data_IF_019727649242
#
_entry.id   IF_019727649242
#
_cell.length_a   1.000
_cell.length_b   1.000
_cell.length_c   1.000
_cell.angle_alpha   90.00
_cell.angle_beta   90.00
_cell.angle_gamma   90.00
#
_symmetry.space_group_name_H-M   'P 1'
#
loop_
_entity.id
_entity.type
_entity.pdbx_description
1 polymer ?
#
# COMPACT_ATOMS: atom_id res chain seq x y z
N UNK A 1 -19.33 -1.48 7.62
CA UNK A 1 -18.74 -1.76 7.25
C UNK A 1 -17.88 -1.04 8.11
N UNK A 2 -17.22 -1.29 9.05
CA UNK A 2 -15.61 -0.97 10.00
C UNK A 2 -14.83 -0.39 9.15
N UNK A 3 -14.27 1.20 8.88
CA UNK A 3 -12.95 1.20 8.11
C UNK A 3 -11.83 0.32 8.54
N UNK A 4 -11.32 -0.71 9.05
CA UNK A 4 -10.16 -1.53 8.98
C UNK A 4 -8.92 -0.76 8.40
N UNK A 5 -7.99 -0.48 9.14
CA UNK A 5 -6.46 -0.25 8.89
C UNK A 5 -5.95 -0.94 9.37
N UNK A 6 -4.96 -1.58 7.89
CA UNK A 6 -4.35 -2.41 8.05
C UNK A 6 -2.92 -1.68 8.50
N UNK A 7 -2.11 -2.19 9.47
CA UNK A 7 -0.70 -1.15 9.47
C UNK A 7 0.60 -2.39 9.17
N UNK A 8 1.47 -2.15 8.30
CA UNK A 8 2.55 -2.44 8.04
C UNK A 8 3.59 -1.99 8.61
N UNK A 9 4.17 -2.71 9.45
CA UNK A 9 5.69 -2.17 9.47
C UNK A 9 7.05 -2.73 8.59
N UNK A 10 7.71 -1.97 7.59
CA UNK A 10 8.89 -2.45 7.14
C UNK A 10 10.29 -2.71 8.41
N UNK A 11 11.08 -3.53 7.41
CA UNK A 11 12.34 -4.29 7.80
C UNK A 11 13.46 -2.85 7.89
N UNK A 12 13.94 -3.29 8.71
CA UNK A 12 15.30 -1.99 8.43
C UNK A 12 16.00 -1.95 7.19
N UNK A 13 16.43 -2.88 6.09
CA UNK A 13 16.76 -3.35 5.20
C UNK A 13 15.90 -4.04 4.05
N UNK A 14 15.66 -3.43 3.10
CA UNK A 14 14.30 -3.86 1.92
C UNK A 14 15.64 -4.08 0.98
N UNK A 15 15.92 -5.30 0.88
CA UNK A 15 16.68 -5.71 -0.53
C UNK A 15 15.85 -7.16 -1.33
N UNK A 16 16.21 -7.36 -2.62
CA UNK A 16 15.78 -8.34 -3.15
C UNK A 16 15.59 -9.47 -2.66
N UNK A 17 15.84 -9.89 -1.73
CA UNK A 17 15.20 -11.08 -0.90
C UNK A 17 13.94 -11.08 -0.08
N UNK A 18 13.76 -9.92 0.50
CA UNK A 18 12.66 -9.53 1.02
C UNK A 18 11.50 -9.29 -0.19
N UNK A 19 11.97 -9.05 -1.35
CA UNK A 19 10.81 -8.43 -2.44
C UNK A 19 9.60 -9.28 -2.52
N UNK A 20 9.75 -10.55 -2.40
CA UNK A 20 8.71 -11.65 -2.63
C UNK A 20 7.81 -11.04 -1.98
N UNK A 21 8.02 -11.39 -0.44
CA UNK A 21 7.26 -11.47 0.67
C UNK A 21 6.69 -9.99 1.01
N UNK A 22 7.40 -8.98 0.52
CA UNK A 22 7.19 -7.44 0.87
C UNK A 22 5.68 -7.26 -0.46
N UNK A 23 5.95 -8.09 -1.38
CA UNK A 23 4.82 -8.24 -2.40
C UNK A 23 3.72 -8.92 -1.82
N UNK A 24 3.59 -9.82 -1.40
CA UNK A 24 3.09 -10.88 -1.01
C UNK A 24 1.78 -10.59 -0.01
N UNK A 25 2.78 -9.59 1.26
CA UNK A 25 2.14 -9.20 2.50
C UNK A 25 1.24 -7.82 1.96
N UNK A 26 1.77 -7.19 0.80
CA UNK A 26 0.95 -5.88 0.73
C UNK A 26 -0.43 -6.25 -0.35
N UNK A 27 -0.39 -7.36 -1.06
CA UNK A 27 -1.49 -8.33 -2.06
C UNK A 27 -2.28 -8.10 -0.94
N UNK A 28 -2.03 -9.29 0.29
CA UNK A 28 -3.30 -9.80 1.39
C UNK A 28 -3.23 -8.35 1.84
N UNK A 29 -2.55 -7.43 2.18
CA UNK A 29 -3.37 -6.54 3.05
C UNK A 29 -4.29 -5.66 2.16
N UNK A 30 -4.21 -5.21 0.64
CA UNK A 30 -5.10 -4.68 -0.60
C UNK A 30 -6.25 -5.53 -0.16
N UNK A 31 -6.37 -6.78 -0.46
CA UNK A 31 -7.50 -7.71 -0.03
C UNK A 31 -8.45 -7.89 0.63
N UNK A 32 -7.55 -7.65 1.79
CA UNK A 32 -8.60 -7.15 3.30
C UNK A 32 -8.69 -6.34 3.57
N UNK A 33 -8.67 -5.29 3.17
CA UNK A 33 -8.40 -3.94 3.91
C UNK A 33 -9.03 -3.13 2.97
N UNK A 34 -10.03 -1.69 3.56
CA UNK A 34 -9.87 -0.77 2.56
C UNK A 34 -9.19 0.78 2.46
N UNK A 35 -8.09 0.62 3.81
CA UNK A 35 -6.83 1.23 3.74
C UNK A 35 -5.75 0.69 4.64
N UNK A 36 -4.34 1.54 3.85
CA UNK A 36 -3.22 -0.05 4.35
C UNK A 36 -2.20 1.75 4.90
N UNK A 37 -2.01 1.29 5.75
CA UNK A 37 -0.51 2.36 6.42
C UNK A 37 0.36 1.67 6.59
N UNK A 38 1.64 2.54 6.03
CA UNK A 38 2.98 1.64 5.75
C UNK A 38 3.61 3.02 6.64
N UNK A 39 4.00 2.08 7.93
CA UNK A 39 5.50 2.09 8.79
C UNK A 39 7.13 2.40 8.09
N UNK A 40 7.42 3.70 7.82
CA UNK A 40 8.88 3.53 7.25
C UNK A 40 9.75 4.26 8.36
N UNK A 41 9.31 4.29 8.85
CA UNK A 41 10.59 4.91 10.20
C UNK A 41 11.75 4.31 10.64
N UNK A 42 11.62 2.77 10.18
CA UNK A 42 12.67 2.15 10.94
C UNK A 42 13.90 1.91 9.52
N UNK A 43 13.30 1.98 8.50
CA UNK A 43 14.15 2.03 7.31
C UNK A 43 15.37 2.22 7.17
N UNK A 44 16.61 1.56 6.80
CA UNK A 44 17.75 2.24 6.89
C UNK A 44 17.96 1.58 5.18
N UNK A 45 17.98 1.04 4.86
CA UNK A 45 18.01 0.97 3.10
C UNK A 45 17.11 0.41 2.12
N UNK A 46 17.24 0.17 1.23
CA UNK A 46 15.91 0.45 0.20
C UNK A 46 16.35 0.40 -1.37
N UNK A 47 16.30 -1.55 -2.16
CA UNK A 47 16.64 -1.15 -3.26
C UNK A 47 15.99 -0.75 -4.26
N UNK A 48 15.99 -0.96 -5.57
CA UNK A 48 15.36 -0.73 -6.53
C UNK A 48 14.03 -1.88 -6.84
N UNK A 49 14.53 -3.18 -6.67
CA UNK A 49 13.27 -4.08 -6.29
C UNK A 49 11.92 -3.33 -5.55
N UNK A 50 12.44 -3.50 -3.86
CA UNK A 50 11.54 -3.29 -3.09
C UNK A 50 10.67 -1.92 -3.58
N UNK A 51 11.12 -0.78 -4.13
CA UNK A 51 10.71 0.36 -4.36
C UNK A 51 9.44 0.16 -5.36
N UNK A 52 9.95 -0.99 -6.68
CA UNK A 52 9.11 -1.31 -7.82
C UNK A 52 7.80 -1.77 -7.26
N UNK A 53 7.83 -2.96 -5.96
CA UNK A 53 6.87 -3.69 -5.53
C UNK A 53 6.26 -2.91 -4.57
N UNK A 54 6.47 -1.59 -4.10
CA UNK A 54 5.44 -0.91 -3.18
C UNK A 54 4.76 0.16 -3.98
N UNK A 55 5.49 1.08 -5.11
CA UNK A 55 4.90 1.89 -6.68
C UNK A 55 3.81 0.43 -6.97
N UNK A 56 3.97 -0.51 -7.12
CA UNK A 56 3.29 -1.45 -8.08
C UNK A 56 1.71 -1.75 -6.64
N UNK A 57 2.33 -1.89 -5.46
CA UNK A 57 1.01 -1.97 -4.43
C UNK A 57 0.32 -0.74 -4.37
N UNK A 58 0.62 0.70 -4.45
CA UNK A 58 0.43 1.83 -4.55
C UNK A 58 -0.62 2.04 -5.71
N UNK A 59 -0.53 1.40 -7.00
CA UNK A 59 -1.41 1.99 -7.81
C UNK A 59 -2.29 0.72 -7.80
N UNK A 60 -2.36 -0.42 -7.30
CA UNK A 60 -3.45 -1.29 -7.26
C UNK A 60 -4.42 -1.09 -6.06
N UNK A 61 -3.90 -0.55 -5.15
CA UNK A 61 -4.64 -0.16 -3.80
C UNK A 61 -5.73 1.08 -4.27
N UNK A 62 -5.00 2.18 -5.34
CA UNK A 62 -5.96 3.19 -6.04
C UNK A 62 -6.98 2.57 -6.91
N UNK A 63 -6.76 1.35 -7.49
CA UNK A 63 -8.10 0.84 -8.61
C UNK A 63 -9.59 0.57 -7.59
N UNK A 64 -9.00 0.29 -6.27
CA UNK A 64 -9.92 -0.33 -5.43
C UNK A 64 -10.78 1.07 -5.14
N UNK A 65 -10.15 2.23 -5.38
CA UNK A 65 -11.00 3.43 -5.12
C UNK A 65 -12.28 3.67 -5.96
N UNK A 66 -13.55 3.56 -5.74
CA UNK A 66 -14.40 3.85 -7.19
C UNK A 66 -14.44 5.79 -7.22
N UNK A 67 -13.28 6.06 -8.52
CA UNK A 67 -13.52 7.51 -8.99
C UNK A 67 -15.12 8.23 -9.15
N UNK A 68 -16.27 7.46 -8.86
CA UNK A 68 -17.37 8.27 -8.72
C UNK A 68 -18.01 9.19 -7.30
N UNK A 69 -16.93 8.46 -6.13
CA UNK A 69 -16.92 9.30 -4.97
C UNK A 69 -16.55 11.27 -5.20
N UNK A 70 -15.53 11.22 -6.02
CA UNK A 70 -14.26 12.01 -5.92
C UNK A 70 -15.08 12.80 -7.37
N UNK A 71 -16.20 12.79 -8.25
CA UNK A 71 -17.30 13.00 -8.96
C UNK A 71 -18.69 13.84 -8.37
N UNK A 72 -19.00 13.15 -7.30
CA UNK A 72 -20.44 13.58 -6.54
C UNK A 72 -20.10 14.86 -5.54
N UNK A 73 -18.66 15.14 -5.41
CA UNK A 73 -18.28 15.86 -4.40
C UNK A 73 -17.87 17.40 -4.80
N UNK A 74 -17.59 17.20 -6.20
CA UNK A 74 -17.25 18.53 -7.21
C UNK A 74 -18.38 19.21 -7.98
N UNK A 75 -19.72 18.44 -7.64
CA UNK A 75 -20.92 19.22 -8.08
C UNK A 75 -22.02 20.05 -6.79
N UNK A 76 -21.45 20.17 -5.60
CA UNK A 76 -22.07 20.75 -4.55
C UNK A 76 -21.68 21.93 -4.19
N UNK A 77 -20.69 22.55 -5.24
CA UNK A 77 -20.52 23.94 -4.63
C UNK A 77 -20.72 24.56 -6.25
#
# INVERSE_FOLDING_TARGET
MSVGLVRIRLPDTLDLACAADLRSSLVDAINESSAIAIDASGVRSLTTPCIQVLLAASKDAQKETPKSLSKALRRRF
#
